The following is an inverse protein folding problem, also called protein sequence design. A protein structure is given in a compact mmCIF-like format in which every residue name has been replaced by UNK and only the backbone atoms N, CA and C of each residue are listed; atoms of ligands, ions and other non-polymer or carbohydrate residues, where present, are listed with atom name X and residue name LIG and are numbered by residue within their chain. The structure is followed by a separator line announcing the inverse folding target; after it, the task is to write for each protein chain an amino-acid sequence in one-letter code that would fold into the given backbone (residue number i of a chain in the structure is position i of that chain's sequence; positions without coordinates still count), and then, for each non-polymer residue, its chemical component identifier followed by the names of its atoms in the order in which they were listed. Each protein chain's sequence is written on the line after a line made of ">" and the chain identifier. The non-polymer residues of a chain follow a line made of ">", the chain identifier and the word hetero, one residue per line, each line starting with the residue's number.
data_IF_677779042521
#
_entry.id   IF_677779042521
#
_cell.length_a   1.000
_cell.length_b   1.000
_cell.length_c   1.000
_cell.angle_alpha   90.00
_cell.angle_beta   90.00
_cell.angle_gamma   90.00
#
_symmetry.space_group_name_H-M   'P 1'
#
loop_
_entity.id
_entity.type
_entity.pdbx_description
1 polymer ?
#
# COMPACT_ATOMS: atom_id res chain seq x y z
N UNK A 1 7.01 -22.65 -2.56
CA UNK A 1 6.43 -21.51 -1.80
C UNK A 1 5.26 -22.03 -1.33
N UNK A 2 4.64 -21.69 -0.04
CA UNK A 2 3.14 -21.77 0.15
C UNK A 2 2.43 -20.05 0.03
N UNK A 3 1.24 -20.27 -0.82
CA UNK A 3 0.39 -19.37 -1.15
C UNK A 3 -0.09 -18.85 0.22
N UNK A 4 -0.41 -17.05 0.23
CA UNK A 4 -1.11 -17.29 1.41
C UNK A 4 -2.87 -16.93 0.97
N UNK A 5 -3.21 -17.93 2.07
CA UNK A 5 -4.64 -17.66 1.67
C UNK A 5 -5.30 -16.16 1.82
N UNK A 6 -7.13 -15.93 1.59
CA UNK A 6 -7.67 -14.51 1.87
C UNK A 6 -7.39 -14.19 3.54
N UNK A 7 -7.66 -15.47 4.43
CA UNK A 7 -7.37 -15.28 5.58
C UNK A 7 -6.51 -13.84 6.07
N UNK A 8 -5.32 -14.19 5.69
CA UNK A 8 -3.87 -13.15 5.55
C UNK A 8 -4.52 -11.72 5.46
N UNK A 9 -4.92 -11.86 4.52
CA UNK A 9 -5.31 -10.40 3.78
C UNK A 9 -6.24 -9.87 4.53
N UNK A 10 -7.48 -10.43 5.07
CA UNK A 10 -8.37 -9.84 6.17
C UNK A 10 -7.99 -10.24 7.25
N UNK A 11 -7.20 -10.34 7.83
CA UNK A 11 -6.20 -10.23 9.22
C UNK A 11 -5.69 -8.69 9.01
N UNK A 12 -4.44 -8.87 8.09
CA UNK A 12 -4.12 -8.07 7.88
C UNK A 12 -4.96 -6.01 7.97
N UNK A 13 -5.61 -6.52 6.89
CA UNK A 13 -7.26 -5.32 6.88
C UNK A 13 -6.99 -5.10 8.84
N UNK A 14 -7.96 -6.20 9.21
CA UNK A 14 -8.31 -6.04 10.88
C UNK A 14 -7.26 -5.20 11.49
N UNK A 15 -5.77 -6.17 11.70
CA UNK A 15 -4.58 -4.83 12.27
C UNK A 15 -4.61 -3.61 11.71
N UNK A 16 -4.58 -3.54 10.59
CA UNK A 16 -4.57 -2.02 10.07
C UNK A 16 -5.55 -1.07 10.55
N UNK A 17 -6.76 -1.59 10.87
CA UNK A 17 -7.68 -0.44 11.08
C UNK A 17 -8.38 -0.59 12.82
N UNK A 18 -7.46 -1.91 13.52
CA UNK A 18 -7.93 -2.17 14.58
C UNK A 18 -6.76 -1.39 16.17
N UNK A 19 -5.55 -1.49 15.21
CA UNK A 19 -4.33 -1.72 15.62
C UNK A 19 -2.97 -0.82 15.57
N UNK A 20 -3.76 0.04 14.30
CA UNK A 20 -2.44 1.27 13.74
C UNK A 20 -3.08 2.10 13.47
N UNK A 21 -4.82 2.55 12.87
CA UNK A 21 -5.20 3.61 12.50
C UNK A 21 -6.56 3.75 12.97
N UNK A 22 -6.80 4.65 13.94
CA UNK A 22 -8.49 4.95 14.77
C UNK A 22 -9.30 5.11 13.56
N UNK A 23 -9.08 5.52 12.47
CA UNK A 23 -9.56 6.94 11.10
C UNK A 23 -9.60 6.50 10.03
N UNK A 24 -9.16 5.23 9.89
CA UNK A 24 -8.50 4.56 8.72
C UNK A 24 -9.67 3.63 8.17
N UNK A 25 -10.72 3.62 7.19
CA UNK A 25 -11.41 2.84 6.57
C UNK A 25 -10.71 1.84 5.20
N UNK A 26 -10.94 0.69 5.52
CA UNK A 26 -9.98 -0.25 4.41
C UNK A 26 -11.28 -1.60 3.93
N UNK A 27 -11.47 -0.93 2.83
CA UNK A 27 -12.62 -2.12 1.53
C UNK A 27 -11.45 -2.75 0.46
N UNK A 28 -12.01 -4.28 0.84
CA UNK A 28 -11.20 -4.84 0.28
C UNK A 28 -12.60 -5.34 -1.18
N UNK A 29 -11.95 -5.11 -2.24
CA UNK A 29 -13.37 -5.46 -3.23
C UNK A 29 -13.25 -6.23 -4.17
N UNK A 30 -13.74 -7.76 -4.27
CA UNK A 30 -13.50 -8.25 -5.15
C UNK A 30 -13.96 -8.01 -6.63
N UNK A 31 -13.25 -8.34 -7.71
CA UNK A 31 -13.44 -7.80 -9.37
C UNK A 31 -12.65 -8.81 -10.14
N UNK A 32 -14.12 -9.33 -11.12
CA UNK A 32 -14.25 -10.40 -11.58
C UNK A 32 -13.93 -10.07 -12.89
N UNK A 33 -14.03 -8.50 -13.72
CA UNK A 33 -14.32 -7.99 -14.86
C UNK A 33 -13.66 -7.10 -14.65
N UNK A 34 -13.44 -5.64 -15.83
CA UNK A 34 -13.35 -4.31 -15.56
C UNK A 34 -14.59 -3.63 -15.15
N UNK A 35 -14.92 -3.11 -14.00
CA UNK A 35 -16.07 -2.44 -13.35
C UNK A 35 -15.56 -1.21 -12.86
N UNK A 36 -16.96 0.17 -13.28
CA UNK A 36 -16.43 1.38 -12.77
C UNK A 36 -17.42 1.66 -11.47
N UNK A 37 -16.80 2.41 -10.47
CA UNK A 37 -17.83 2.94 -9.38
C UNK A 37 -17.48 4.21 -9.07
N UNK A 38 -17.90 4.53 -8.45
CA UNK A 38 -18.38 6.01 -7.72
C UNK A 38 -18.61 6.12 -6.57
N UNK A 39 -17.41 6.95 -5.81
CA UNK A 39 -17.35 6.98 -4.73
C UNK A 39 -17.66 8.51 -3.61
N UNK A 40 -18.59 8.79 -3.28
CA UNK A 40 -18.66 9.94 -2.39
C UNK A 40 -17.65 10.30 -1.52
N UNK A 41 -16.93 11.68 -1.52
CA UNK A 41 -16.27 12.33 -0.88
C UNK A 41 -16.48 11.89 0.84
N UNK A 42 -15.18 10.89 1.21
CA UNK A 42 -15.94 10.68 3.06
C UNK A 42 -14.44 11.55 3.52
N UNK A 43 -15.13 12.28 4.71
CA UNK A 43 -14.51 13.03 5.30
C UNK A 43 -13.12 12.09 6.07
N UNK A 44 -12.88 10.42 6.11
CA UNK A 44 -12.08 9.97 6.85
C UNK A 44 -11.29 8.87 5.77
N UNK A 45 -10.26 8.79 6.02
CA UNK A 45 -8.94 8.15 4.82
C UNK A 45 -9.56 6.50 4.89
N UNK A 46 -9.54 6.73 3.49
CA UNK A 46 -10.46 5.50 3.00
C UNK A 46 -9.42 4.62 1.95
N UNK A 47 -8.67 3.37 2.17
CA UNK A 47 -7.71 2.72 1.21
C UNK A 47 -9.14 1.33 0.69
N UNK A 48 -9.16 1.46 -0.47
CA UNK A 48 -10.43 0.51 -1.41
C UNK A 48 -9.34 -0.37 -2.33
N UNK A 49 -8.85 -1.58 -1.69
CA UNK A 49 -7.97 -2.45 -2.42
C UNK A 49 -8.92 -3.05 -3.31
N UNK A 50 -8.77 -3.52 -4.37
CA UNK A 50 -9.49 -4.12 -5.91
C UNK A 50 -8.53 -5.06 -5.89
N UNK A 51 -8.85 -6.37 -5.84
CA UNK A 51 -8.14 -7.50 -6.09
C UNK A 51 -9.04 -8.84 -6.91
N UNK A 52 -8.74 -9.52 -7.99
CA UNK A 52 -9.02 -10.96 -8.46
C UNK A 52 -9.76 -11.99 -7.62
N UNK A 53 -10.88 -12.66 -7.92
CA UNK A 53 -11.43 -13.49 -7.43
C UNK A 53 -11.13 -14.68 -7.74
N UNK A 54 -11.37 -15.69 -6.95
CA UNK A 54 -10.55 -16.84 -7.22
C UNK A 54 -9.36 -17.00 -7.53
N UNK A 55 -8.52 -15.97 -7.12
CA UNK A 55 -6.88 -16.70 -7.06
C UNK A 55 -6.59 -17.27 -5.35
N UNK A 56 -5.46 -18.05 -5.92
CA UNK A 56 -5.15 -18.90 -4.55
C UNK A 56 -3.98 -18.33 -3.66
N UNK A 57 -3.49 -17.12 -4.11
CA UNK A 57 -2.62 -16.20 -3.36
C UNK A 57 -2.53 -14.62 -3.22
N UNK A 58 -2.73 -14.42 -2.37
CA UNK A 58 -3.12 -13.12 -1.74
C UNK A 58 -2.02 -12.31 -1.65
N UNK A 59 -0.63 -12.63 -2.01
CA UNK A 59 0.66 -11.60 -1.46
C UNK A 59 0.64 -10.31 -2.35
N UNK A 60 -0.11 -10.14 -3.53
CA UNK A 60 0.49 -9.15 -4.38
C UNK A 60 -0.69 -8.04 -3.96
N UNK A 61 -2.34 -8.33 -3.61
CA UNK A 61 -3.47 -7.59 -2.76
C UNK A 61 -2.51 -7.08 -1.16
N UNK A 62 -1.62 -8.21 -0.46
CA UNK A 62 -1.23 -8.05 0.73
C UNK A 62 -0.26 -6.57 0.75
N UNK A 63 0.81 -6.72 -0.32
CA UNK A 63 1.79 -5.84 -0.52
C UNK A 63 1.13 -4.31 -0.97
N UNK A 64 0.34 -4.61 -1.83
CA UNK A 64 -0.61 -3.21 -2.12
C UNK A 64 -1.26 -2.45 -0.81
N UNK A 65 -2.05 -3.07 -0.01
CA UNK A 65 -3.04 -2.46 1.17
C UNK A 65 -1.48 -2.16 2.21
N UNK A 66 -0.36 -2.65 2.32
CA UNK A 66 0.44 -2.44 3.09
C UNK A 66 1.34 -0.92 2.55
N UNK A 67 1.59 -1.15 1.26
CA UNK A 67 1.89 0.37 0.68
C UNK A 67 0.90 1.17 1.18
N UNK A 68 -0.02 0.85 0.50
CA UNK A 68 -1.57 1.83 0.68
C UNK A 68 -1.08 2.46 2.16
N UNK A 69 -1.17 1.44 3.15
CA UNK A 69 -1.09 1.78 4.59
C UNK A 69 0.08 2.53 4.69
N UNK A 70 1.06 2.76 4.20
CA UNK A 70 2.75 3.41 3.88
C UNK A 70 1.96 5.12 3.83
N UNK A 71 1.37 5.41 2.37
CA UNK A 71 1.30 6.29 2.30
C UNK A 71 -0.30 6.97 3.42
N UNK A 72 -0.99 6.60 3.67
CA UNK A 72 -1.74 6.57 4.75
C UNK A 72 -0.62 7.52 6.24
N UNK A 73 0.67 6.80 6.40
CA UNK A 73 1.48 7.13 7.64
C UNK A 73 2.69 8.43 6.88
N UNK A 74 2.73 8.63 5.72
CA UNK A 74 3.15 9.60 5.18
C UNK A 74 2.43 10.62 4.61
N UNK A 75 0.80 10.69 4.54
CA UNK A 75 0.16 11.83 4.73
C UNK A 75 0.15 12.14 6.03
N UNK A 76 0.24 11.62 6.75
CA UNK A 76 -0.35 11.90 8.78
C UNK A 76 0.51 12.94 8.53
N UNK A 77 2.19 12.70 8.37
CA UNK A 77 3.10 12.84 8.67
C UNK A 77 3.15 14.54 8.09
N UNK A 78 3.01 14.61 6.77
CA UNK A 78 3.02 15.84 5.98
C UNK A 78 1.99 16.62 6.68
N UNK A 79 0.93 16.30 6.88
CA UNK A 79 -0.53 16.99 7.03
C UNK A 79 0.08 17.71 8.52
N UNK A 80 0.85 16.81 9.71
CA UNK A 80 1.65 17.33 10.70
C UNK A 80 2.76 18.58 10.59
N UNK A 81 3.10 18.42 9.32
CA UNK A 81 4.34 19.33 8.77
C UNK A 81 3.73 20.85 8.67
N UNK A 82 2.22 20.89 8.33
CA UNK A 82 1.74 22.28 7.29
C UNK A 82 2.41 21.56 5.88
N UNK A 83 2.62 20.34 4.91
CA UNK A 83 2.86 20.24 3.95
C UNK A 83 1.70 19.41 3.16
N UNK A 84 0.58 19.03 3.58
CA UNK A 84 -0.41 18.13 3.02
C UNK A 84 -0.30 18.63 1.54
N UNK A 85 -0.41 20.20 0.94
CA UNK A 85 -0.29 20.75 -0.49
C UNK A 85 0.38 19.98 -1.12
N UNK A 86 1.74 19.32 -0.80
CA UNK A 86 2.80 19.07 -1.23
C UNK A 86 2.66 17.28 -1.47
N UNK A 87 1.84 17.08 -0.45
CA UNK A 87 1.78 15.50 -0.59
C UNK A 87 0.75 15.43 -1.63
N UNK A 88 -0.60 15.84 -2.04
CA UNK A 88 -1.15 15.28 -3.20
C UNK A 88 -0.35 16.25 -4.22
N UNK A 89 0.44 16.91 -4.81
CA UNK A 89 1.03 17.84 -5.92
C UNK A 89 2.08 16.63 -6.05
N UNK A 90 2.78 16.13 -4.49
CA UNK A 90 3.82 14.84 -5.39
C UNK A 90 3.02 13.52 -5.60
N UNK A 91 1.50 13.36 -5.02
CA UNK A 91 0.70 12.25 -6.07
C UNK A 91 0.40 12.41 -6.92
N UNK A 92 0.68 13.16 -7.37
CA UNK A 92 0.13 13.77 -9.10
C UNK A 92 1.29 13.61 -10.05
N UNK A 93 2.37 13.66 -9.47
CA UNK A 93 3.59 13.32 -10.16
C UNK A 93 3.58 12.16 -11.26
N UNK A 94 3.29 11.93 -12.28
CA UNK A 94 3.30 10.61 -13.18
C UNK A 94 5.00 9.95 -13.21
N UNK A 95 6.09 10.28 -12.90
CA UNK A 95 7.46 9.91 -12.93
C UNK A 95 8.35 11.18 -12.38
N UNK A 96 9.63 10.33 -12.26
CA UNK A 96 10.64 11.59 -12.16
C UNK A 96 11.47 11.02 -10.78
N UNK A 97 12.32 11.66 -10.24
CA UNK A 97 13.43 11.59 -8.84
C UNK A 97 12.47 11.57 -7.70
N UNK A 98 11.32 12.94 -7.85
CA UNK A 98 10.42 13.00 -7.17
C UNK A 98 9.44 12.10 -6.65
N UNK A 99 8.68 11.53 -7.57
CA UNK A 99 7.48 10.63 -7.28
C UNK A 99 8.46 9.24 -7.07
N UNK A 100 9.71 8.87 -7.47
CA UNK A 100 10.36 7.72 -6.86
C UNK A 100 10.67 7.79 -5.81
N UNK A 101 11.27 9.09 -5.10
CA UNK A 101 11.61 9.08 -3.43
C UNK A 101 9.58 9.02 -2.60
N UNK A 102 9.11 9.38 -3.18
CA UNK A 102 7.69 9.55 -2.32
C UNK A 102 7.35 8.23 -2.42
N UNK A 103 7.32 7.22 -3.00
CA UNK A 103 7.00 6.04 -3.06
C UNK A 103 7.72 4.87 -2.84
N UNK A 104 9.31 4.95 -2.92
CA UNK A 104 9.78 3.95 -1.82
C UNK A 104 10.07 5.08 -0.55
N UNK A 105 9.57 5.58 0.13
CA UNK A 105 9.36 6.42 1.34
C UNK A 105 7.78 5.49 1.84
N UNK A 106 6.75 5.67 1.12
CA UNK A 106 5.70 5.18 1.35
C UNK A 106 5.67 3.52 1.18
N UNK A 107 6.57 3.07 0.43
CA UNK A 107 7.33 1.60 0.26
C UNK A 107 7.75 0.81 1.89
N UNK A 108 8.78 2.03 2.09
CA UNK A 108 9.57 1.80 3.51
C UNK A 108 8.76 1.57 4.53
N UNK A 109 7.29 2.49 5.15
CA UNK A 109 6.88 2.69 5.92
C UNK A 109 5.47 1.64 5.87
N UNK A 110 5.38 1.24 5.09
CA UNK A 110 4.28 -0.34 4.89
C UNK A 110 5.42 -1.15 5.14
N UNK A 111 6.18 -1.19 4.91
CA UNK A 111 7.24 -2.51 5.34
C UNK A 111 6.98 -2.74 6.65
N UNK A 112 7.56 -1.24 7.58
CA UNK A 112 7.63 -1.44 8.58
C UNK A 112 6.18 -1.71 9.08
N UNK A 113 5.10 -1.20 8.70
CA UNK A 113 3.87 -2.20 9.19
C UNK A 113 3.69 -3.39 9.18
N UNK A 114 4.18 -4.02 7.89
CA UNK A 114 4.24 -5.36 7.68
C UNK A 114 5.20 -6.05 8.41
N UNK A 115 6.12 -5.64 9.05
CA UNK A 115 7.06 -6.28 9.98
C UNK A 115 6.45 -6.53 11.54
N UNK A 116 5.53 -5.66 11.94
CA UNK A 116 5.09 -5.48 13.16
C UNK A 116 4.02 -6.18 12.82
N UNK A 117 3.02 -6.24 11.77
CA UNK A 117 2.06 -7.49 11.41
C UNK A 117 2.58 -8.92 11.40
N UNK A 118 3.63 -9.51 11.36
CA UNK A 118 4.24 -10.56 11.35
C UNK A 118 4.30 -11.09 12.22
N UNK A 119 5.19 -9.80 13.24
CA UNK A 119 5.61 -10.34 14.90
C UNK A 119 4.41 -10.39 15.62
N UNK A 120 3.66 -10.04 15.56
CA UNK A 120 1.98 -10.05 16.37
C UNK A 120 1.51 -11.25 15.75
N UNK A 121 1.81 -11.43 14.95
CA UNK A 121 1.01 -12.87 14.17
C UNK A 121 1.83 -13.89 14.59
N UNK A 122 3.29 -13.79 15.41
CA UNK A 122 4.31 -14.68 15.29
C UNK A 122 4.97 -16.01 13.91
N UNK A 123 4.48 -14.94 12.94
CA UNK A 123 4.56 -15.99 11.57
C UNK A 123 6.40 -15.24 10.78
N UNK A 124 6.66 -16.11 9.90
CA UNK A 124 8.18 -16.06 9.32
C UNK A 124 7.94 -15.00 8.38
N UNK A 125 9.39 -14.59 8.72
CA UNK A 125 9.31 -12.98 7.94
C UNK A 125 9.69 -13.01 6.40
N UNK A 126 9.93 -14.37 6.09
CA UNK A 126 9.62 -14.27 4.46
C UNK A 126 9.27 -13.27 3.22
N UNK A 127 7.51 -12.60 3.98
CA UNK A 127 7.01 -12.25 3.02
C UNK A 127 7.51 -10.89 3.39
N UNK A 128 8.64 -9.95 3.96
CA UNK A 128 9.39 -9.46 3.89
C UNK A 128 10.23 -9.03 2.99
N UNK A 129 11.11 -10.10 2.75
CA UNK A 129 11.99 -9.76 1.63
C UNK A 129 11.44 -10.46 0.07
N UNK A 130 9.99 -10.77 -0.28
CA UNK A 130 8.78 -10.91 -0.77
C UNK A 130 8.28 -9.24 -1.27
N UNK A 131 8.16 -8.51 -0.42
CA UNK A 131 7.79 -7.07 -0.23
C UNK A 131 8.64 -6.53 -0.80
N UNK A 132 9.91 -6.52 -0.33
CA UNK A 132 10.96 -5.67 -0.50
C UNK A 132 11.65 -6.01 -2.46
N UNK A 133 11.45 -7.52 -2.60
CA UNK A 133 11.16 -7.55 -4.25
C UNK A 133 10.23 -6.61 -5.35
N UNK A 134 8.97 -6.79 -4.65
CA UNK A 134 7.93 -6.39 -5.14
C UNK A 134 7.83 -4.98 -4.97
N UNK A 135 8.31 -4.25 -4.22
CA UNK A 135 8.26 -2.72 -4.36
C UNK A 135 9.18 -2.39 -4.76
N UNK A 136 10.92 -2.61 -5.00
CA UNK A 136 11.82 -2.54 -6.06
C UNK A 136 11.10 -2.52 -7.36
N UNK A 137 10.50 -3.32 -8.05
CA UNK A 137 9.61 -3.80 -9.57
C UNK A 137 8.74 -2.39 -9.53
N UNK A 138 7.97 -2.29 -8.05
CA UNK A 138 6.83 -1.67 -8.44
C UNK A 138 7.11 0.44 -8.40
N UNK A 139 8.44 0.32 -7.69
CA UNK A 139 8.80 1.85 -7.80
C UNK A 139 9.66 1.96 -9.31
N UNK A 140 9.88 0.79 -9.74
CA UNK A 140 10.78 1.24 -11.08
C UNK A 140 9.95 1.68 -12.31
N UNK A 141 8.48 1.51 -12.12
CA UNK A 141 8.04 2.28 -12.75
C UNK A 141 7.99 3.50 -13.06
N UNK A 142 8.61 4.31 -12.23
CA UNK A 142 8.39 5.44 -11.94
C UNK A 142 9.94 6.25 -12.72
N UNK A 143 10.36 5.78 -12.85
CA UNK A 143 11.91 6.00 -13.15
C UNK A 143 12.39 6.73 -14.30
N UNK A 144 12.33 8.00 -14.35
CA UNK A 144 12.73 8.71 -15.56
C UNK A 144 13.49 7.38 -16.44
N UNK A 145 13.10 6.91 -17.44
CA UNK A 145 13.89 6.24 -19.07
C UNK A 145 14.77 7.84 -19.07
N UNK A 146 15.86 8.04 -18.45
CA UNK A 146 17.06 9.14 -19.29
C UNK A 146 17.35 8.40 -20.98
N UNK A 147 16.67 9.17 -21.26
CA UNK A 147 16.63 9.00 -23.06
C UNK A 147 18.23 9.45 -23.25
N UNK A 148 19.33 9.10 -23.39
CA UNK A 148 20.28 8.97 -23.41
C UNK A 148 20.37 10.08 -24.66
N UNK A 149 21.09 11.22 -24.15
CA UNK A 149 21.42 12.54 -24.74
C UNK A 149 23.11 12.04 -25.37
#
# INVERSE_FOLDING_TARGET
>A
MMPIGKEVLDRAKAFLCWDVFEDLTIQLIEIQESVSFYYPPFQQGTIILYYQGGIRDFRIPLFHLFHEAGHVLQFKQWEQTGKAIRFYGTMDLPKGLKRTAFEKDASEKGRDLLIRFMEKRKQPHQLIAEYDAWSRSAAATYQCLEKGT
#
